data_IF_231598704246
#
_entry.id   IF_231598704246
#
_cell.length_a   1.000
_cell.length_b   1.000
_cell.length_c   1.000
_cell.angle_alpha   90.00
_cell.angle_beta   90.00
_cell.angle_gamma   90.00
#
_symmetry.space_group_name_H-M   'P 1'
#
loop_
_entity.id
_entity.type
_entity.pdbx_description
1 polymer ?
#
# COMPACT_ATOMS: atom_id res chain seq x y z
N UNK A 1 -9.28 -9.76 29.77
CA UNK A 1 -9.40 -8.74 28.65
C UNK A 1 -8.55 -8.02 27.37
N UNK A 2 -7.00 -7.89 28.05
CA UNK A 2 -6.32 -7.72 26.92
C UNK A 2 -6.39 -8.87 25.34
N UNK A 3 -6.30 -9.70 25.50
CA UNK A 3 -6.40 -11.11 24.86
C UNK A 3 -7.71 -10.64 23.70
N UNK A 4 -8.59 -10.78 24.55
CA UNK A 4 -9.52 -10.04 23.54
C UNK A 4 -9.78 -8.87 22.26
N UNK A 5 -8.97 -7.79 22.95
CA UNK A 5 -8.71 -6.90 22.40
C UNK A 5 -7.47 -6.81 21.38
N UNK A 6 -6.60 -7.66 21.51
CA UNK A 6 -5.33 -7.80 20.75
C UNK A 6 -6.08 -8.53 19.44
N UNK A 7 -6.25 -9.31 19.76
CA UNK A 7 -7.83 -10.59 18.66
C UNK A 7 -7.95 -9.74 18.01
N UNK A 8 -9.15 -8.86 18.66
CA UNK A 8 -10.04 -8.19 17.57
C UNK A 8 -9.54 -6.62 16.93
N UNK A 9 -8.42 -6.53 17.55
CA UNK A 9 -7.39 -5.32 16.44
C UNK A 9 -6.78 -6.47 15.79
N UNK A 10 -6.08 -7.53 15.94
CA UNK A 10 -5.38 -7.93 14.64
C UNK A 10 -6.45 -8.80 13.42
N UNK A 11 -7.73 -9.45 13.62
CA UNK A 11 -8.87 -9.18 13.03
C UNK A 11 -9.23 -7.70 11.98
N UNK A 12 -9.24 -6.78 12.75
CA UNK A 12 -9.52 -5.64 12.15
C UNK A 12 -8.37 -5.30 11.07
N UNK A 13 -7.08 -5.56 11.65
CA UNK A 13 -6.07 -5.52 10.48
C UNK A 13 -5.92 -6.19 9.24
N UNK A 14 -6.14 -7.79 9.52
CA UNK A 14 -6.56 -8.59 8.76
C UNK A 14 -7.82 -7.93 7.30
N UNK A 15 -8.60 -7.97 7.93
CA UNK A 15 -9.61 -7.55 7.30
C UNK A 15 -9.48 -6.25 6.38
N UNK A 16 -9.21 -5.10 7.18
CA UNK A 16 -8.81 -4.18 6.28
C UNK A 16 -7.90 -3.98 5.21
N UNK A 17 -6.75 -4.72 6.23
CA UNK A 17 -5.55 -4.96 4.87
C UNK A 17 -6.08 -5.73 3.49
N UNK A 18 -6.81 -6.54 3.60
CA UNK A 18 -6.75 -7.51 2.58
C UNK A 18 -7.72 -6.56 1.57
N UNK A 19 -8.71 -5.49 2.50
CA UNK A 19 -9.30 -4.41 1.29
C UNK A 19 -8.39 -3.92 0.55
N UNK A 20 -7.74 -3.19 1.54
CA UNK A 20 -6.70 -2.01 1.13
C UNK A 20 -5.66 -2.79 0.16
N UNK A 21 -5.82 -4.04 -0.04
CA UNK A 21 -4.48 -5.06 -1.17
C UNK A 21 -5.09 -4.23 -2.41
N UNK A 22 -6.27 -5.20 -2.44
CA UNK A 22 -7.28 -5.22 -3.53
C UNK A 22 -7.43 -3.77 -4.21
N UNK A 23 -7.92 -2.71 -3.27
CA UNK A 23 -7.80 -0.89 -3.61
C UNK A 23 -6.55 -0.40 -4.23
N UNK A 24 -5.72 -0.95 -3.62
CA UNK A 24 -4.10 -0.26 -3.87
C UNK A 24 -3.67 -1.59 -5.04
N UNK A 25 -4.15 -2.26 -5.29
CA UNK A 25 -3.50 -3.17 -6.60
C UNK A 25 -4.51 -2.77 -7.62
N UNK A 26 -5.42 -2.27 -7.43
CA UNK A 26 -6.25 -1.39 -8.66
C UNK A 26 -5.50 0.03 -8.52
N UNK A 27 -5.26 0.37 -8.04
CA UNK A 27 -4.83 1.96 -8.23
C UNK A 27 -3.52 1.73 -9.05
N UNK A 28 -2.50 0.69 -8.46
CA UNK A 28 -1.19 0.87 -8.92
C UNK A 28 -1.46 0.00 -10.63
N UNK A 29 -2.04 -0.53 -10.51
CA UNK A 29 -2.31 -1.42 -12.00
C UNK A 29 -3.54 -0.54 -13.06
N UNK A 30 -3.79 0.48 -12.80
CA UNK A 30 -4.26 1.54 -13.81
C UNK A 30 -2.99 2.77 -13.78
N UNK A 31 -2.27 2.85 -13.25
CA UNK A 31 -1.32 4.05 -12.97
C UNK A 31 -0.08 3.16 -13.45
N UNK A 32 0.30 2.30 -13.68
CA UNK A 32 1.24 1.26 -14.61
C UNK A 32 0.85 0.77 -15.60
N UNK A 33 -0.25 0.74 -16.24
CA UNK A 33 -0.99 0.23 -17.69
C UNK A 33 -1.33 -1.18 -17.37
N UNK A 34 -1.48 -2.04 -16.49
CA UNK A 34 -1.51 -3.23 -16.30
C UNK A 34 -2.38 -3.43 -17.66
N UNK A 35 -1.85 -4.98 -17.82
CA UNK A 35 -2.87 -5.42 -19.31
C UNK A 35 -4.29 -5.78 -18.37
N UNK A 36 -5.28 -5.30 -19.07
CA UNK A 36 -6.39 -5.51 -18.73
C UNK A 36 -7.10 -6.90 -19.27
N UNK A 37 -6.24 -7.49 -19.98
CA UNK A 37 -6.66 -9.22 -20.56
C UNK A 37 -6.36 -9.90 -19.33
N UNK A 38 -5.36 -9.76 -18.40
CA UNK A 38 -5.05 -10.31 -17.43
C UNK A 38 -5.78 -10.91 -16.26
N UNK A 39 -6.27 -11.70 -16.42
CA UNK A 39 -7.30 -12.68 -15.25
C UNK A 39 -7.16 -12.52 -14.01
N UNK A 40 -6.02 -11.80 -13.43
CA UNK A 40 -6.01 -10.73 -11.94
C UNK A 40 -6.44 -9.74 -12.13
N UNK A 41 -6.27 -9.15 -13.33
CA UNK A 41 -6.50 -7.81 -13.56
C UNK A 41 -8.07 -7.82 -13.32
N UNK A 42 -8.55 -8.56 -14.52
CA UNK A 42 -10.04 -8.51 -14.50
C UNK A 42 -10.68 -9.02 -13.15
N UNK A 43 -9.94 -9.80 -12.39
CA UNK A 43 -10.94 -10.42 -10.74
C UNK A 43 -10.82 -8.85 -10.10
N UNK A 44 -9.43 -8.49 -9.80
CA UNK A 44 -9.59 -7.20 -9.01
C UNK A 44 -10.07 -6.10 -9.85
N UNK A 45 -10.35 -5.62 -10.67
CA UNK A 45 -11.78 -4.87 -11.57
C UNK A 45 -12.82 -5.14 -11.42
N UNK A 46 -13.16 -6.61 -11.15
CA UNK A 46 -14.63 -6.84 -10.79
C UNK A 46 -14.50 -6.67 -9.71
N UNK A 47 -14.51 -7.23 -8.77
CA UNK A 47 -14.40 -7.06 -7.01
C UNK A 47 -14.40 -5.68 -6.55
N UNK A 48 -13.46 -4.80 -7.15
CA UNK A 48 -12.72 -3.29 -7.21
C UNK A 48 -14.32 -2.42 -7.34
N UNK A 49 -14.43 -2.35 -8.64
CA UNK A 49 -15.60 -1.99 -9.53
C UNK A 49 -17.14 -1.49 -8.48
N UNK A 50 -17.89 -2.20 -7.66
CA UNK A 50 -18.70 -1.79 -7.17
C UNK A 50 -18.77 -0.41 -6.28
N UNK A 51 -17.33 -0.77 -5.71
CA UNK A 51 -17.31 0.02 -4.65
C UNK A 51 -16.91 1.87 -5.26
N UNK A 52 -15.81 1.44 -6.54
CA UNK A 52 -15.14 2.44 -7.00
C UNK A 52 -16.17 3.51 -8.20
N UNK A 53 -17.01 2.37 -8.78
CA UNK A 53 -17.83 2.91 -9.81
C UNK A 53 -19.15 4.54 -9.32
N UNK A 54 -19.28 4.35 -8.20
CA UNK A 54 -20.32 5.32 -7.49
C UNK A 54 -19.48 6.80 -7.12
N UNK A 55 -17.84 6.49 -6.98
CA UNK A 55 -17.22 7.36 -6.24
C UNK A 55 -16.72 8.58 -7.57
N UNK A 56 -16.06 7.38 -8.49
CA UNK A 56 -15.52 7.92 -10.03
C UNK A 56 -16.89 8.90 -10.47
N UNK A 57 -17.89 8.91 -10.02
CA UNK A 57 -18.47 9.74 -11.20
C UNK A 57 -19.02 11.02 -10.48
N UNK A 58 -18.52 11.49 -9.13
CA UNK A 58 -18.11 12.52 -8.41
C UNK A 58 -16.54 13.15 -8.66
N UNK A 59 -15.98 12.31 -8.42
CA UNK A 59 -14.56 12.49 -8.66
C UNK A 59 -13.52 11.56 -9.63
N UNK A 60 -13.72 13.17 -10.70
CA UNK A 60 -12.73 13.07 -11.76
C UNK A 60 -11.33 12.26 -11.50
N UNK A 61 -10.71 11.55 -12.36
CA UNK A 61 -9.56 11.15 -12.20
C UNK A 61 -8.88 11.80 -12.66
N UNK A 62 -7.68 11.70 -12.07
CA UNK A 62 -6.09 12.86 -12.35
C UNK A 62 -5.59 12.59 -13.39
N UNK A 63 -5.18 12.98 -13.95
CA UNK A 63 -3.79 12.05 -15.56
C UNK A 63 -4.34 10.56 -15.31
N UNK A 64 -2.85 10.22 -14.92
CA UNK A 64 -2.99 8.90 -14.64
C UNK A 64 -3.33 8.18 -13.49
N UNK A 65 -4.10 8.70 -12.31
CA UNK A 65 -4.11 8.17 -10.75
C UNK A 65 -5.55 8.30 -10.81
N UNK A 66 -6.09 6.99 -10.43
CA UNK A 66 -7.25 6.86 -9.86
C UNK A 66 -7.69 7.63 -8.79
N UNK A 67 -8.08 8.58 -8.25
CA UNK A 67 -8.51 9.36 -7.59
C UNK A 67 -9.10 9.25 -6.17
N UNK A 68 -10.33 8.28 -6.83
CA UNK A 68 -11.37 7.51 -6.11
C UNK A 68 -10.67 6.21 -5.48
N UNK A 69 -9.86 5.86 -6.36
CA UNK A 69 -9.24 4.69 -5.37
C UNK A 69 -8.28 4.73 -4.31
N UNK A 70 -7.60 6.25 -4.14
CA UNK A 70 -6.89 6.95 -3.46
C UNK A 70 -7.72 7.30 -2.45
N UNK A 71 -8.89 7.78 -2.90
CA UNK A 71 -9.45 8.38 -1.30
C UNK A 71 -10.37 6.91 -0.90
N UNK A 72 -10.38 5.95 -1.27
CA UNK A 72 -11.33 4.32 -1.02
C UNK A 72 -9.76 4.36 0.02
N UNK A 73 -8.71 4.21 -0.46
CA UNK A 73 -7.50 3.42 0.12
C UNK A 73 -7.44 4.10 1.31
N UNK A 74 -7.15 5.62 1.31
CA UNK A 74 -7.05 6.58 2.85
C UNK A 74 -8.64 6.11 3.54
N UNK A 75 -9.55 5.95 3.48
CA UNK A 75 -11.17 6.16 4.17
C UNK A 75 -10.62 4.68 4.96
N UNK A 76 -10.15 3.68 4.25
CA UNK A 76 -9.98 2.69 4.65
C UNK A 76 -8.97 2.87 5.83
N UNK A 77 -8.12 2.93 6.07
CA UNK A 77 -6.89 2.86 6.71
C UNK A 77 -7.22 4.15 8.03
N UNK A 78 -8.37 5.26 7.68
CA UNK A 78 -8.58 5.92 8.31
C UNK A 78 -9.80 5.23 9.40
N UNK A 79 -10.74 4.58 9.23
CA UNK A 79 -11.84 3.64 9.43
C UNK A 79 -10.90 2.84 10.23
N UNK A 80 -10.06 1.97 9.92
CA UNK A 80 -9.17 0.95 10.41
C UNK A 80 -8.66 1.82 11.77
N UNK A 81 -7.64 2.54 12.02
CA UNK A 81 -7.01 3.58 13.13
C UNK A 81 -8.12 4.05 14.08
N UNK A 82 -9.16 4.57 13.32
CA UNK A 82 -10.65 5.06 14.25
C UNK A 82 -10.95 4.13 15.01
N UNK A 83 -11.46 2.80 14.45
CA UNK A 83 -11.56 1.46 15.00
C UNK A 83 -10.70 0.72 16.09
N UNK A 84 -9.52 1.01 16.19
CA UNK A 84 -8.27 0.75 16.70
C UNK A 84 -8.25 1.56 18.14
N UNK A 85 -8.57 2.79 17.80
CA UNK A 85 -8.75 3.94 19.07
C UNK A 85 -10.04 3.35 19.69
N UNK A 86 -11.32 3.42 19.16
CA UNK A 86 -12.21 3.25 20.06
C UNK A 86 -12.28 1.55 20.30
N UNK A 87 -11.77 1.07 20.05
CA UNK A 87 -11.51 -0.79 21.09
C UNK A 87 -10.75 -0.63 22.17
N UNK A 88 -9.54 0.57 21.68
CA UNK A 88 -9.31 1.22 23.38
C UNK A 88 -9.39 1.64 24.20
N UNK A 89 -10.46 1.98 23.83
CA UNK A 89 -11.67 3.29 24.82
C UNK A 89 -11.01 4.29 24.30
N UNK A 90 -9.84 5.27 23.19
CA UNK A 90 -9.20 6.41 23.28
C UNK A 90 -10.07 6.74 22.22
N UNK A 91 -10.30 8.57 22.45
CA UNK A 91 -11.08 9.21 21.16
C UNK A 91 -9.68 9.90 20.72
N UNK A 92 -9.03 9.66 19.45
CA UNK A 92 -8.39 10.54 18.86
C UNK A 92 -8.72 11.61 18.43
N UNK A 93 -7.79 12.88 18.18
CA UNK A 93 -7.59 14.39 17.83
C UNK A 93 -8.18 13.99 16.42
N UNK A 94 -8.92 15.04 15.62
CA UNK A 94 -9.13 14.82 14.40
C UNK A 94 -8.13 15.30 13.06
N UNK A 95 -6.92 15.96 14.01
CA UNK A 95 -5.85 16.49 13.05
C UNK A 95 -4.87 14.95 13.31
N UNK A 96 -4.76 14.45 14.36
CA UNK A 96 -3.90 13.27 14.60
C UNK A 96 -4.39 12.16 13.42
N UNK A 97 -5.34 11.80 13.79
CA UNK A 97 -6.08 10.73 13.03
C UNK A 97 -6.07 11.02 11.83
N UNK A 98 -5.86 12.15 11.04
CA UNK A 98 -6.29 11.99 9.33
C UNK A 98 -4.69 12.10 9.11
N UNK A 99 -3.77 12.69 10.17
CA UNK A 99 -2.24 12.22 9.35
C UNK A 99 -1.95 11.01 9.84
N UNK A 100 -2.30 10.07 11.15
CA UNK A 100 -1.89 8.75 11.42
C UNK A 100 -2.35 7.95 9.70
N UNK A 101 -3.71 8.38 9.14
CA UNK A 101 -4.58 7.31 8.68
C UNK A 101 -3.71 7.49 7.07
N UNK A 102 -3.08 9.04 6.39
CA UNK A 102 -2.25 9.02 5.92
C UNK A 102 -1.07 8.63 5.68
N UNK A 103 -0.20 8.62 7.16
CA UNK A 103 0.86 8.04 7.61
C UNK A 103 1.02 6.41 6.97
N UNK A 104 -0.47 5.96 7.40
CA UNK A 104 -0.60 4.42 7.26
C UNK A 104 -0.87 4.11 6.00
N UNK A 105 -1.53 4.35 4.94
CA UNK A 105 -1.73 4.72 3.67
C UNK A 105 -0.09 4.61 2.77
N UNK A 106 0.69 5.61 3.14
CA UNK A 106 1.83 5.55 2.32
C UNK A 106 2.92 3.95 2.72
N UNK A 107 2.77 3.91 4.27
CA UNK A 107 3.04 2.66 4.66
C UNK A 107 2.89 1.20 4.00
N UNK A 108 1.53 1.33 3.99
CA UNK A 108 0.99 0.53 2.96
C UNK A 108 1.16 0.32 1.64
N UNK A 109 1.61 1.19 1.16
CA UNK A 109 2.15 0.97 -0.28
C UNK A 109 3.56 0.83 -0.40
N UNK A 110 4.47 1.28 1.04
CA UNK A 110 5.63 0.82 0.34
C UNK A 110 5.90 -0.32 0.62
N UNK A 111 5.22 -1.02 1.94
CA UNK A 111 5.37 -2.59 2.04
C UNK A 111 4.93 -3.42 1.37
N UNK A 112 3.62 -2.74 0.59
CA UNK A 112 3.23 -3.37 -0.87
C UNK A 112 4.17 -3.82 -1.76
N UNK A 113 4.66 -2.69 -2.16
CA UNK A 113 6.00 -2.66 -3.03
C UNK A 113 7.34 -3.64 -2.64
N UNK A 114 7.46 -3.62 -1.15
CA UNK A 114 8.88 -4.43 -1.11
C UNK A 114 8.28 -5.96 -0.63
N UNK A 115 6.91 -6.68 -0.67
CA UNK A 115 6.76 -7.73 -1.02
C UNK A 115 6.91 -8.23 -2.20
N UNK A 116 6.04 -6.95 -2.87
CA UNK A 116 6.10 -7.40 -4.50
C UNK A 116 7.61 -7.18 -4.68
N UNK A 117 7.97 -6.76 -4.83
CA UNK A 117 10.02 -6.96 -5.23
C UNK A 117 10.47 -8.02 -5.23
N UNK A 118 10.33 -8.08 -3.80
CA UNK A 118 11.02 -9.60 -3.15
C UNK A 118 10.21 -10.69 -3.63
N UNK A 119 9.29 -10.59 -4.00
CA UNK A 119 8.23 -12.23 -4.88
C UNK A 119 8.93 -12.12 -5.82
N UNK A 120 8.75 -11.15 -6.64
CA UNK A 120 8.89 -11.20 -7.90
C UNK A 120 10.73 -11.28 -7.97
N UNK A 121 11.20 -11.04 -7.50
CA UNK A 121 12.47 -11.38 -7.33
C UNK A 121 12.98 -12.50 -7.60
N UNK A 122 12.11 -13.37 -6.07
CA UNK A 122 12.49 -14.93 -6.24
C UNK A 122 11.40 -15.30 -7.27
N UNK A 123 10.53 -15.06 -7.94
CA UNK A 123 10.07 -15.66 -9.17
C UNK A 123 10.78 -15.67 -10.81
N UNK A 124 12.12 -14.37 -10.46
CA UNK A 124 12.68 -13.84 -11.31
C UNK A 124 13.91 -15.63 -11.30
N UNK A 125 14.28 -15.45 -9.94
CA UNK A 125 15.33 -16.89 -9.81
C UNK A 125 15.22 -18.24 -10.37
N UNK A 126 13.69 -18.15 -9.69
CA UNK A 126 13.11 -20.02 -10.21
C UNK A 126 12.77 -19.82 -11.89
N UNK A 127 13.04 -19.07 -12.66
CA UNK A 127 13.05 -19.36 -13.90
C UNK A 127 11.07 -19.22 -14.56
N UNK A 128 10.59 -19.26 -13.17
CA UNK A 128 9.05 -18.91 -13.57
C UNK A 128 8.62 -18.45 -15.12
N UNK A 129 7.54 -19.47 -16.10
CA UNK A 129 6.93 -19.09 -17.32
C UNK A 129 6.99 -17.32 -17.27
N UNK A 130 7.96 -16.71 -18.37
CA UNK A 130 7.00 -14.85 -18.72
C UNK A 130 5.45 -15.19 -18.95
N UNK A 131 4.65 -15.79 -19.36
CA UNK A 131 3.80 -15.87 -19.59
C UNK A 131 2.47 -16.08 -18.65
N UNK A 132 2.96 -16.56 -17.65
CA UNK A 132 2.42 -16.50 -16.11
C UNK A 132 1.63 -15.24 -16.13
N UNK A 133 0.39 -15.29 -15.60
CA UNK A 133 -0.87 -14.11 -15.50
C UNK A 133 0.11 -13.52 -14.25
N UNK A 134 0.25 -13.96 -12.93
CA UNK A 134 0.92 -13.27 -11.98
C UNK A 134 2.35 -12.52 -12.38
N UNK A 135 2.85 -13.50 -13.29
CA UNK A 135 4.57 -12.63 -13.48
C UNK A 135 4.43 -11.22 -14.55
N UNK A 136 3.48 -11.60 -14.90
CA UNK A 136 3.16 -10.11 -15.92
C UNK A 136 2.52 -9.09 -15.53
N UNK A 137 1.45 -9.84 -14.38
CA UNK A 137 1.05 -8.28 -13.70
C UNK A 137 2.19 -7.61 -12.98
N UNK A 138 3.42 -8.74 -12.26
CA UNK A 138 3.90 -8.37 -11.30
C UNK A 138 4.39 -7.72 -12.24
N UNK A 139 5.38 -7.51 -13.18
CA UNK A 139 6.34 -7.04 -14.38
C UNK A 139 5.93 -5.33 -14.59
N UNK A 140 4.38 -5.48 -14.91
CA UNK A 140 3.87 -4.03 -14.86
C UNK A 140 3.74 -3.29 -13.80
N UNK A 141 3.92 -3.95 -12.58
CA UNK A 141 3.86 -2.94 -11.21
C UNK A 141 5.25 -2.82 -10.63
N UNK A 142 6.40 -3.69 -10.89
CA UNK A 142 7.47 -3.44 -10.23
C UNK A 142 8.33 -2.16 -11.90
N UNK A 143 7.95 -2.79 -12.73
CA UNK A 143 8.75 -1.84 -13.62
C UNK A 143 8.98 -0.43 -13.32
N UNK A 144 8.27 0.43 -13.19
CA UNK A 144 8.39 1.85 -13.03
C UNK A 144 9.14 2.09 -11.75
N UNK A 145 9.21 1.17 -10.59
CA UNK A 145 10.21 1.55 -9.69
C UNK A 145 11.67 0.84 -9.86
N UNK A 146 11.56 -0.22 -10.35
CA UNK A 146 13.30 -0.96 -10.85
C UNK A 146 13.96 -0.05 -12.38
N UNK A 147 13.15 0.69 -12.73
CA UNK A 147 13.75 1.14 -14.03
C UNK A 147 14.72 2.32 -14.01
N UNK A 148 14.40 2.76 -12.66
CA UNK A 148 16.06 3.78 -12.65
C UNK A 148 16.98 3.41 -12.30
N UNK A 149 16.72 1.67 -11.51
CA UNK A 149 18.41 1.08 -10.92
C UNK A 149 18.66 -0.40 -11.74
N UNK A 150 17.43 -0.75 -12.74
CA UNK A 150 17.66 -1.88 -13.34
C UNK A 150 18.76 -1.99 -14.51
N UNK A 151 19.46 -2.50 -14.68
CA UNK A 151 20.65 -2.86 -15.35
C UNK A 151 22.28 -2.16 -15.11
N UNK A 152 21.97 -1.23 -14.06
CA UNK A 152 23.00 -0.39 -13.52
C UNK A 152 24.08 -0.92 -12.38
N UNK A 153 23.39 -2.08 -12.04
CA UNK A 153 24.48 -2.68 -10.86
C UNK A 153 24.05 -3.95 -10.72
N UNK A 154 24.93 -4.48 -12.33
CA UNK A 154 25.00 -6.18 -12.73
C UNK A 154 26.71 -6.16 -12.17
N UNK A 155 26.65 -7.44 -11.05
CA UNK A 155 28.00 -7.83 -10.93
C UNK A 155 27.51 -9.63 -11.02
N UNK A 156 28.49 -10.10 -11.06
CA UNK A 156 28.43 -11.36 -11.34
C UNK A 156 27.36 -12.20 -11.82
N UNK A 157 26.61 -11.67 -13.06
CA UNK A 157 25.93 -12.16 -13.83
C UNK A 157 23.90 -12.02 -13.05
N UNK A 158 24.28 -11.51 -11.59
CA UNK A 158 23.09 -11.26 -10.84
C UNK A 158 22.42 -9.70 -11.01
N UNK A 159 20.98 -8.86 -10.77
CA UNK A 159 20.70 -7.71 -10.86
C UNK A 159 20.86 -7.52 -9.68
N UNK A 160 21.52 -6.64 -8.89
CA UNK A 160 21.31 -6.20 -7.45
C UNK A 160 20.41 -5.07 -7.81
N UNK A 161 19.52 -4.58 -8.76
CA UNK A 161 18.78 -3.48 -8.59
C UNK A 161 17.10 -3.99 -7.93
N UNK A 162 16.89 -4.76 -7.67
CA UNK A 162 15.65 -4.86 -6.72
C UNK A 162 16.23 -4.91 -4.94
N UNK A 163 17.66 -5.10 -4.78
CA UNK A 163 17.83 -4.96 -3.52
C UNK A 163 18.04 -3.59 -3.14
N UNK A 164 18.45 -2.51 -4.09
CA UNK A 164 18.72 -1.28 -3.36
C UNK A 164 17.13 -0.83 -3.80
N UNK A 165 16.28 -1.01 -4.43
CA UNK A 165 15.18 -0.81 -4.60
C UNK A 165 14.51 -0.90 -3.32
N UNK A 166 14.43 -2.35 -2.65
CA UNK A 166 14.25 -2.85 -1.13
C UNK A 166 14.47 -1.60 0.42
N UNK A 167 16.10 -1.79 -0.43
CA UNK A 167 16.25 -0.56 0.66
C UNK A 167 16.01 1.02 0.89
N UNK A 168 16.08 1.12 -0.54
CA UNK A 168 15.57 2.77 -0.58
C UNK A 168 14.14 2.84 -0.18
N UNK A 169 13.29 1.73 -0.48
CA UNK A 169 11.57 1.59 0.19
C UNK A 169 12.05 1.72 1.77
N UNK A 170 13.04 0.71 2.60
CA UNK A 170 13.07 0.73 3.84
C UNK A 170 13.44 1.73 4.15
N UNK A 171 14.28 2.76 3.67
CA UNK A 171 14.80 4.30 4.01
C UNK A 171 13.57 4.89 4.01
N UNK A 172 12.98 5.04 2.98
CA UNK A 172 11.76 5.90 3.22
C UNK A 172 10.45 5.62 4.06
N UNK A 173 10.52 4.60 4.52
CA UNK A 173 9.55 4.22 5.60
C UNK A 173 10.81 4.39 7.03
N UNK A 174 11.55 4.67 6.98
CA UNK A 174 12.39 4.91 8.43
C UNK A 174 12.50 6.66 8.17
N UNK A 175 12.62 7.59 7.31
CA UNK A 175 12.78 8.37 7.00
C UNK A 175 11.31 9.67 6.83
N UNK A 176 10.30 8.81 6.38
CA UNK A 176 9.12 9.92 5.97
C UNK A 176 7.97 9.05 7.21
N UNK A 177 7.38 7.95 6.75
CA UNK A 177 6.72 7.56 7.43
C UNK A 177 6.80 7.39 9.12
N UNK A 178 8.22 6.93 9.62
CA UNK A 178 8.14 6.66 11.12
C UNK A 178 7.81 8.32 11.55
N UNK A 179 8.24 9.05 11.10
CA UNK A 179 8.32 10.71 11.97
C UNK A 179 6.65 10.77 11.79
N UNK A 180 5.74 10.55 10.43
CA UNK A 180 4.67 11.04 10.00
C UNK A 180 3.92 10.39 11.15
N UNK A 181 4.36 9.14 11.64
CA UNK A 181 3.41 8.41 12.83
C UNK A 181 3.59 8.80 14.04
N UNK A 182 4.98 9.22 14.53
CA UNK A 182 5.24 10.01 15.17
C UNK A 182 4.46 11.03 15.77
N UNK A 183 4.55 11.83 14.54
CA UNK A 183 4.09 13.44 15.04
C UNK A 183 2.40 13.33 14.74
N UNK A 184 1.71 12.51 14.37
CA UNK A 184 0.39 11.81 14.53
C UNK A 184 -0.26 11.32 15.57
N UNK A 185 1.01 10.73 16.23
CA UNK A 185 0.31 10.19 17.02
C UNK A 185 0.17 11.11 18.52
N UNK A 186 1.34 12.18 18.38
CA UNK A 186 1.21 13.52 19.50
C UNK A 186 0.11 13.72 19.27
N UNK A 187 -0.32 14.54 17.80
CA UNK A 187 -1.57 15.11 17.66
C UNK A 187 -2.52 14.44 17.69
N UNK A 188 -2.89 13.01 17.84
CA UNK A 188 -4.41 12.12 17.98
C UNK A 188 -4.05 11.90 19.56
N UNK A 189 -3.18 11.87 20.27
CA UNK A 189 -3.56 11.81 21.84
C UNK A 189 -3.72 12.90 22.80
N UNK A 190 -3.20 14.16 22.08
CA UNK A 190 -3.65 15.75 22.71
C UNK A 190 -2.02 15.63 23.64
N UNK A 191 -1.23 15.25 22.99
CA UNK A 191 0.40 15.29 24.17
C UNK A 191 0.85 16.39 23.19
N UNK A 192 0.85 17.44 23.48
CA UNK A 192 1.16 18.81 22.31
C UNK A 192 2.84 18.80 23.13
N UNK A 193 3.69 19.07 22.30
CA UNK A 193 5.50 19.41 22.41
C UNK A 193 5.10 20.10 23.63
N UNK A 194 5.33 19.60 25.03
CA UNK A 194 5.95 20.48 25.89
C UNK A 194 7.69 20.77 25.34
N UNK A 195 7.33 22.09 24.71
CA UNK A 195 8.89 22.79 24.49
C UNK A 195 10.06 22.81 25.26
#
# INVERSE_FOLDING_TARGET
MSYLISAFSFLLEVVFSAAATLIVLRLLAEACRADFNNPLSQFVYRYTNPVLSPIRRIIPNWRRINTAAVLIAWLLMLLKRLLIFVLLGRMPGIAGLLLLSFADLLDFILVFYLVLIFVWSLMSMFQVDRYHPVLRLMNSLVEPVLRPVRGKLVAAGLDFGPWVAMIVLVLLRLLVVAPLTGYGMQLALGIGSVG
#
